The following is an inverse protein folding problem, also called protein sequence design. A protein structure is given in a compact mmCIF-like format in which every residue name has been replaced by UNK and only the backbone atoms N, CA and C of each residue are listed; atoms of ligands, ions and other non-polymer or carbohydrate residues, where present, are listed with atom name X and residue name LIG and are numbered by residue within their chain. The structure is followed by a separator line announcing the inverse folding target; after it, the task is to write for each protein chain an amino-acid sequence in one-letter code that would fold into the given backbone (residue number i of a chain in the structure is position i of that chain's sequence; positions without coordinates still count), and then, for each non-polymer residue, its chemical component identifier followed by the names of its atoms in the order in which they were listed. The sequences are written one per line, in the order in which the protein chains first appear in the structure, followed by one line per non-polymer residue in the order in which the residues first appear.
data_IF_051948657408
#
_entry.id   IF_051948657408
#
_cell.length_a   1.000
_cell.length_b   1.000
_cell.length_c   1.000
_cell.angle_alpha   90.00
_cell.angle_beta   90.00
_cell.angle_gamma   90.00
#
_symmetry.space_group_name_H-M   'P 1'
#
loop_
_entity.id
_entity.type
_entity.pdbx_description
1 polymer ?
#
# COMPACT_ATOMS: atom_id res chain seq x y z
N UNK A 1 -20.40 14.46 6.69
CA UNK A 1 -21.44 14.17 6.23
C UNK A 1 -21.50 12.16 5.97
N UNK A 2 -22.67 11.78 6.02
CA UNK A 2 -23.09 10.60 5.92
C UNK A 2 -22.38 10.22 5.19
N UNK A 3 -22.27 11.04 4.16
CA UNK A 3 -21.93 10.31 2.44
C UNK A 3 -20.44 9.52 2.60
N UNK A 4 -19.64 10.28 3.51
CA UNK A 4 -18.42 9.61 3.68
C UNK A 4 -18.32 8.16 4.55
N UNK A 5 -18.63 8.08 5.33
CA UNK A 5 -18.71 6.82 6.34
C UNK A 5 -19.29 5.76 5.08
N UNK A 6 -20.06 6.04 3.99
CA UNK A 6 -20.94 5.12 3.19
C UNK A 6 -20.04 5.00 1.95
N UNK A 7 -19.24 6.15 1.83
CA UNK A 7 -18.04 5.84 0.78
C UNK A 7 -16.94 5.12 0.81
N UNK A 8 -16.79 5.01 2.32
CA UNK A 8 -15.72 4.17 2.69
C UNK A 8 -15.68 3.09 2.68
N UNK A 9 -16.95 2.33 2.99
CA UNK A 9 -17.36 0.79 3.32
C UNK A 9 -17.82 0.33 1.85
N UNK A 10 -18.32 1.29 0.70
CA UNK A 10 -18.29 1.05 -0.51
C UNK A 10 -16.95 0.78 -1.33
N UNK A 11 -15.96 1.74 -1.25
CA UNK A 11 -14.63 1.74 -1.92
C UNK A 11 -14.02 0.27 -1.58
N UNK A 12 -14.18 0.27 0.21
CA UNK A 12 -13.45 -1.08 0.42
C UNK A 12 -13.65 -2.49 0.04
N UNK A 13 -15.11 -2.30 -0.65
CA UNK A 13 -15.89 -3.47 -1.51
C UNK A 13 -15.55 -3.30 -2.75
N UNK A 14 -15.43 -2.30 -3.03
CA UNK A 14 -15.34 -2.48 -4.68
C UNK A 14 -13.50 -2.81 -4.82
N UNK A 15 -12.81 -2.51 -4.10
CA UNK A 15 -11.31 -2.61 -3.75
C UNK A 15 -11.04 -4.33 -3.57
N UNK A 16 -11.80 -4.70 -2.92
CA UNK A 16 -11.75 -6.19 -2.41
C UNK A 16 -12.32 -6.96 -3.68
N UNK A 17 -13.33 -6.47 -3.98
CA UNK A 17 -13.97 -7.37 -5.38
C UNK A 17 -12.90 -7.45 -6.33
N UNK A 18 -12.29 -6.49 -6.50
CA UNK A 18 -10.74 -6.17 -8.08
C UNK A 18 -9.91 -7.05 -7.56
N UNK A 19 -9.41 -7.23 -6.58
CA UNK A 19 -7.97 -7.99 -5.88
C UNK A 19 -8.61 -9.46 -6.25
N UNK A 20 -10.06 -9.83 -5.66
CA UNK A 20 -10.39 -11.48 -5.48
C UNK A 20 -10.63 -11.70 -7.00
N UNK A 21 -11.01 -10.39 -7.61
CA UNK A 21 -10.85 -11.28 -9.31
C UNK A 21 -9.58 -11.25 -9.80
N UNK A 22 -8.58 -11.04 -9.12
CA UNK A 22 -7.47 -10.61 -9.42
C UNK A 22 -6.76 -9.70 -10.38
N UNK A 23 -7.67 -8.47 -10.27
CA UNK A 23 -7.51 -6.94 -10.86
C UNK A 23 -6.16 -6.40 -9.76
N UNK A 24 -5.08 -6.86 -10.37
CA UNK A 24 -4.37 -6.19 -9.13
C UNK A 24 -3.80 -4.94 -10.05
N UNK A 25 -3.77 -3.39 -9.34
CA UNK A 25 -2.90 -2.50 -9.77
C UNK A 25 -1.70 -2.23 -8.80
N UNK A 26 -0.97 -1.85 -9.70
CA UNK A 26 0.69 -1.84 -9.26
C UNK A 26 1.07 -1.33 -8.04
N UNK A 27 0.02 -0.44 -8.00
CA UNK A 27 0.50 0.30 -6.27
C UNK A 27 -1.12 0.50 -5.48
N UNK A 28 -0.92 0.38 -4.49
CA UNK A 28 -2.04 0.64 -3.36
C UNK A 28 -1.57 1.84 -2.21
N UNK A 29 -2.04 2.27 -2.01
CA UNK A 29 -2.15 3.44 -0.64
C UNK A 29 -2.95 3.26 -0.06
N UNK A 30 -3.06 2.50 1.42
CA UNK A 30 -4.05 2.53 2.44
C UNK A 30 -3.47 3.08 3.34
N UNK A 31 -4.52 4.14 3.69
CA UNK A 31 -4.06 4.96 4.79
C UNK A 31 -5.37 5.44 5.44
N UNK A 32 -5.64 6.01 6.49
CA UNK A 32 -6.87 6.99 7.46
C UNK A 32 -6.53 6.07 8.46
N UNK A 33 -7.76 6.62 9.12
CA UNK A 33 -8.17 6.06 10.73
C UNK A 33 -8.81 4.73 10.83
N UNK A 34 -9.52 4.37 9.80
CA UNK A 34 -10.04 3.09 9.65
C UNK A 34 -8.71 1.60 9.27
N UNK A 35 -8.55 1.50 10.58
CA UNK A 35 -7.07 0.09 10.22
C UNK A 35 -8.02 -0.80 10.07
N UNK A 36 -9.05 -1.07 10.70
CA UNK A 36 -9.44 -2.17 9.93
C UNK A 36 -9.68 -2.58 8.59
N UNK A 37 -10.27 -1.35 7.82
CA UNK A 37 -10.25 -1.99 6.45
C UNK A 37 -8.90 -2.18 5.43
N UNK A 38 -7.45 -1.08 6.45
CA UNK A 38 -6.43 -1.26 5.88
C UNK A 38 -6.21 -2.84 6.21
N UNK A 39 -5.76 -3.09 7.59
CA UNK A 39 -5.63 -4.42 7.84
C UNK A 39 -5.88 -5.60 6.62
N UNK A 40 -7.29 -5.59 6.51
CA UNK A 40 -8.11 -6.17 5.96
C UNK A 40 -7.79 -6.32 3.97
N UNK A 41 -7.33 -4.72 3.83
CA UNK A 41 -6.95 -5.30 2.44
C UNK A 41 -5.71 -5.66 2.02
N UNK A 42 -4.81 -5.18 3.47
CA UNK A 42 -3.36 -5.58 3.11
C UNK A 42 -3.21 -7.14 3.22
N UNK A 43 -4.30 -7.57 4.12
CA UNK A 43 -4.17 -8.99 3.99
C UNK A 43 -4.54 -9.95 3.12
N UNK A 44 -5.42 -9.73 1.98
CA UNK A 44 -6.02 -9.64 1.25
C UNK A 44 -5.03 -9.49 -0.27
N UNK A 45 -4.64 -8.27 -0.51
CA UNK A 45 -3.06 -8.23 -1.04
C UNK A 45 -2.13 -9.58 -1.15
N UNK A 46 -2.00 -9.48 0.25
CA UNK A 46 -0.94 -10.46 0.50
C UNK A 46 -1.14 -12.07 0.76
N UNK A 47 -2.40 -12.66 0.30
CA UNK A 47 -2.79 -13.62 0.04
C UNK A 47 -3.40 -13.84 -1.19
N UNK A 48 -3.59 -12.71 -2.29
CA UNK A 48 -3.83 -13.38 -3.52
C UNK A 48 -2.59 -12.83 -4.58
N UNK A 49 -2.39 -11.95 -4.41
CA UNK A 49 -1.06 -11.69 -5.59
C UNK A 49 0.11 -12.63 -5.61
N UNK A 50 0.52 -13.39 -4.70
CA UNK A 50 1.56 -14.53 -5.01
C UNK A 50 1.21 -15.54 -4.22
N UNK A 51 0.49 -16.94 -4.75
CA UNK A 51 0.42 -18.33 -4.43
C UNK A 51 1.27 -18.32 -3.52
N UNK A 52 0.63 -19.52 -2.77
CA UNK A 52 1.43 -19.85 -1.29
C UNK A 52 2.43 -20.22 -1.12
N UNK A 53 3.06 -21.08 -2.63
CA UNK A 53 4.18 -22.17 -2.09
C UNK A 53 5.24 -21.38 -2.98
N UNK A 54 5.06 -19.78 -3.53
CA UNK A 54 5.62 -18.91 -3.81
C UNK A 54 5.88 -17.66 -3.21
N UNK A 55 5.45 -17.23 -1.73
CA UNK A 55 5.13 -16.75 -0.97
C UNK A 55 6.81 -16.80 -0.19
N UNK A 56 7.87 -17.52 -0.50
CA UNK A 56 9.49 -17.38 -0.23
C UNK A 56 9.96 -16.26 -1.08
N UNK A 57 9.70 -16.53 -2.42
CA UNK A 57 10.54 -15.61 -3.65
C UNK A 57 9.50 -14.57 -3.80
N UNK A 58 8.12 -14.51 -3.32
CA UNK A 58 7.52 -13.47 -3.91
C UNK A 58 7.04 -11.80 -2.99
N UNK A 59 7.01 -12.59 -1.49
CA UNK A 59 6.40 -11.85 -0.91
C UNK A 59 7.24 -11.10 -0.09
N UNK A 60 7.56 -9.64 0.07
CA UNK A 60 8.43 -8.70 0.75
C UNK A 60 7.49 -7.97 1.70
N UNK A 61 7.95 -8.28 3.29
CA UNK A 61 7.11 -7.42 4.08
C UNK A 61 8.22 -6.23 4.83
N UNK A 62 8.04 -5.17 4.62
CA UNK A 62 8.79 -4.31 5.62
C UNK A 62 8.18 -3.93 6.94
N UNK A 63 8.29 -3.13 7.53
CA UNK A 63 7.83 -2.19 8.75
C UNK A 63 8.43 -1.10 8.76
N UNK A 64 7.39 0.31 8.88
CA UNK A 64 8.27 1.81 8.67
C UNK A 64 9.06 1.92 9.07
N UNK A 65 9.27 1.27 10.41
CA UNK A 65 10.20 1.86 11.77
C UNK A 65 11.89 1.54 10.92
N UNK A 66 11.60 -0.11 9.99
CA UNK A 66 12.80 -0.52 10.09
C UNK A 66 13.33 -0.45 8.26
N UNK A 67 12.62 0.50 7.98
CA UNK A 67 13.21 0.45 6.64
C UNK A 67 13.08 1.92 6.15
N UNK A 68 14.04 2.54 4.66
CA UNK A 68 13.75 3.85 4.30
C UNK A 68 13.17 3.70 2.89
N UNK A 69 12.55 4.50 2.88
CA UNK A 69 12.26 5.17 1.44
C UNK A 69 12.56 4.36 0.12
N UNK A 70 14.35 4.85 0.20
CA UNK A 70 15.14 4.32 -0.77
C UNK A 70 14.98 2.80 -0.81
N UNK A 71 14.69 2.02 0.29
CA UNK A 71 15.24 0.65 0.02
C UNK A 71 13.90 -0.02 -0.25
N UNK A 72 12.87 0.31 -0.01
CA UNK A 72 11.12 0.08 -0.54
C UNK A 72 11.37 0.10 -2.31
N UNK A 73 11.95 1.58 -2.46
CA UNK A 73 11.66 1.48 -3.79
C UNK A 73 13.11 0.55 -4.15
N UNK A 74 14.20 0.41 -4.23
CA UNK A 74 15.12 -0.56 -4.68
C UNK A 74 14.23 -1.63 -5.32
N UNK A 75 13.89 -2.51 -3.50
CA UNK A 75 13.27 -3.77 -3.71
C UNK A 75 12.15 -3.50 -4.66
N UNK A 76 11.21 -2.60 -4.88
CA UNK A 76 9.39 -2.64 -5.37
C UNK A 76 10.30 -2.85 -7.32
N UNK A 77 11.50 -2.47 -7.63
CA UNK A 77 11.99 -2.25 -8.82
C UNK A 77 12.85 -3.52 -9.38
N UNK A 78 13.22 -4.05 -8.63
CA UNK A 78 13.80 -5.61 -8.79
C UNK A 78 13.05 -6.81 -9.55
N UNK A 79 13.56 -7.20 -10.71
CA UNK A 79 12.81 -8.42 -10.70
C UNK A 79 12.62 -9.46 -9.95
N UNK A 80 11.39 -9.80 -10.12
CA UNK A 80 11.16 -11.50 -8.99
C UNK A 80 11.50 -12.15 -10.02
N UNK A 81 12.28 -13.21 -9.01
CA UNK A 81 12.95 -14.37 -9.41
C UNK A 81 12.00 -15.46 -8.94
N UNK A 82 12.06 -16.41 -10.06
CA UNK A 82 11.57 -17.89 -9.24
C UNK A 82 9.76 -17.56 -9.78
N UNK A 83 9.03 -16.26 -9.71
CA UNK A 83 8.05 -15.74 -9.83
C UNK A 83 7.72 -14.98 -10.89
N UNK A 84 6.49 -15.44 -11.13
CA UNK A 84 5.87 -13.92 -12.31
C UNK A 84 5.65 -12.95 -11.55
N UNK A 85 5.38 -12.39 -9.82
CA UNK A 85 4.86 -11.32 -9.96
C UNK A 85 5.34 -11.30 -8.16
N UNK A 86 5.58 -9.98 -7.68
CA UNK A 86 6.16 -10.29 -6.68
C UNK A 86 5.52 -9.06 -5.54
N UNK A 87 5.25 -9.13 -4.26
CA UNK A 87 4.45 -7.82 -3.17
C UNK A 87 5.27 -7.66 -2.72
N UNK A 88 4.94 -6.24 -2.37
CA UNK A 88 6.12 -5.58 -1.63
C UNK A 88 5.15 -4.58 -0.84
N UNK A 89 5.35 -4.84 0.93
CA UNK A 89 4.26 -4.22 1.89
C UNK A 89 4.81 -3.80 2.28
N UNK A 90 4.18 -2.51 2.86
CA UNK A 90 5.25 -1.58 3.87
C UNK A 90 3.78 -1.64 5.00
N UNK A 91 4.21 -2.36 6.00
CA UNK A 91 3.32 -1.85 7.15
C UNK A 91 3.92 -1.01 8.08
N UNK A 92 2.78 -0.72 8.51
CA UNK A 92 2.84 0.51 9.86
C UNK A 92 3.93 1.84 9.05
N UNK A 93 3.55 2.01 7.84
CA UNK A 93 4.22 2.85 7.24
C UNK A 93 4.27 4.40 7.72
N UNK A 94 3.46 4.62 8.73
CA UNK A 94 3.04 6.12 9.60
C UNK A 94 4.84 6.35 10.30
N UNK A 95 5.04 4.98 10.75
CA UNK A 95 6.67 5.09 11.08
C UNK A 95 8.00 5.32 10.32
N UNK A 96 7.32 5.21 9.21
CA UNK A 96 8.81 5.80 8.27
C UNK A 96 8.72 7.44 7.77
N UNK A 97 9.71 7.67 8.06
CA UNK A 97 10.64 8.97 7.88
C UNK A 97 10.65 9.30 6.64
N UNK A 98 9.57 10.53 6.53
CA UNK A 98 10.13 10.83 4.72
C UNK A 98 9.48 9.89 3.79
N UNK A 99 7.50 9.59 4.20
CA UNK A 99 7.37 8.40 3.31
C UNK A 99 7.02 9.15 1.58
N UNK A 100 7.14 10.29 1.42
CA UNK A 100 6.90 11.14 -0.02
C UNK A 100 7.99 10.64 -0.53
N UNK A 101 9.07 10.22 0.25
CA UNK A 101 10.29 9.80 -0.83
C UNK A 101 9.97 8.62 -1.55
N UNK A 102 8.99 8.11 -1.66
CA UNK A 102 8.59 6.34 -2.05
C UNK A 102 7.51 7.31 -3.39
N UNK A 103 7.69 8.24 -3.37
CA UNK A 103 7.20 8.77 -4.70
C UNK A 103 8.45 9.04 -5.73
N UNK A 104 9.45 8.83 -5.49
CA UNK A 104 10.22 8.31 -6.57
C UNK A 104 9.86 7.36 -7.47
N UNK A 105 9.28 6.35 -6.92
CA UNK A 105 9.24 5.10 -7.55
C UNK A 105 8.00 5.29 -8.86
N UNK A 106 7.45 6.19 -8.73
CA UNK A 106 6.72 6.39 -9.91
C UNK A 106 7.21 6.84 -10.83
N UNK A 107 8.68 7.59 -11.52
CA UNK A 107 9.24 7.65 -12.52
C UNK A 107 9.71 6.35 -12.99
N UNK A 108 9.75 5.14 -12.21
CA UNK A 108 10.02 3.51 -13.07
C UNK A 108 9.41 2.57 -12.53
N UNK A 109 8.47 2.28 -12.58
CA UNK A 109 7.21 1.92 -11.71
C UNK A 109 8.00 0.42 -12.19
N UNK A 110 7.86 -0.96 -11.65
CA UNK A 110 7.90 -2.18 -12.24
C UNK A 110 6.74 -3.06 -12.29
N UNK A 111 6.03 -3.47 -13.51
CA UNK A 111 5.08 -3.77 -13.99
C UNK A 111 4.70 -5.26 -13.23
N UNK A 112 5.95 -6.03 -12.88
CA UNK A 112 6.06 -6.90 -11.91
C UNK A 112 5.57 -7.27 -10.87
N UNK A 113 5.85 -5.78 -10.40
CA UNK A 113 5.65 -5.78 -8.44
C UNK A 113 4.31 -5.07 -8.61
N UNK A 114 3.61 -5.11 -7.59
CA UNK A 114 2.53 -5.00 -6.97
C UNK A 114 3.22 -4.10 -5.28
N UNK A 115 3.23 -3.04 -5.00
CA UNK A 115 3.48 -2.27 -4.21
C UNK A 115 2.38 -1.47 -3.06
N UNK A 116 2.50 -2.30 -1.96
CA UNK A 116 1.62 -1.89 -0.85
C UNK A 116 2.00 -0.72 0.09
N UNK A 117 1.78 0.31 0.22
CA UNK A 117 2.04 1.16 1.57
C UNK A 117 0.57 1.55 2.39
N UNK A 118 0.93 0.38 3.81
CA UNK A 118 -0.51 0.89 4.79
C UNK A 118 0.03 1.42 6.20
N UNK A 119 -0.54 2.54 5.87
CA UNK A 119 -0.17 4.09 6.61
C UNK A 119 -1.64 3.90 8.00
N UNK A 120 -1.33 3.75 9.05
CA UNK A 120 -2.17 3.84 9.97
C UNK A 120 -2.27 5.62 10.76
N UNK A 121 -3.23 6.34 10.64
CA UNK A 121 -3.25 7.38 10.64
C UNK A 121 -4.04 7.40 12.05
N UNK A 122 -3.31 8.31 13.36
CA UNK A 122 -3.99 8.04 14.70
C UNK A 122 -5.61 8.33 14.76
N UNK A 123 -6.52 7.20 15.63
CA UNK A 123 -7.50 7.49 15.51
C UNK A 123 -8.12 8.00 16.96
N UNK A 124 -7.08 8.49 17.33
CA UNK A 124 -7.01 8.89 19.04
C UNK A 124 -6.61 10.12 19.12
N UNK A 125 -7.57 11.37 19.30
CA UNK A 125 -7.30 13.00 18.85
C UNK A 125 -6.61 13.06 19.73
N UNK A 126 -6.03 12.47 20.93
CA UNK A 126 -5.06 12.50 21.77
C UNK A 126 -3.43 12.07 21.81
N UNK A 127 -3.40 11.16 20.93
CA UNK A 127 -2.24 10.75 20.31
C UNK A 127 -1.66 11.91 19.19
N UNK A 128 -0.09 11.74 19.38
CA UNK A 128 0.57 12.64 18.26
C UNK A 128 0.69 11.59 17.25
N UNK A 129 0.29 12.20 15.71
CA UNK A 129 0.46 11.25 14.50
C UNK A 129 0.56 11.96 13.65
N UNK A 130 0.70 11.73 12.16
CA UNK A 130 -0.42 12.51 10.72
C UNK A 130 -1.11 11.84 10.28
N UNK A 131 -1.70 11.95 9.30
CA UNK A 131 -2.12 11.12 8.40
C UNK A 131 -1.32 11.90 6.83
N UNK A 132 -1.74 11.24 5.91
CA UNK A 132 -1.03 11.70 4.65
C UNK A 132 -1.81 12.95 4.38
N UNK A 133 -0.69 13.78 3.70
CA UNK A 133 -0.78 14.94 3.45
C UNK A 133 -1.30 14.70 1.79
N UNK A 134 -2.54 15.00 1.77
CA UNK A 134 -2.89 14.96 0.06
C UNK A 134 -2.58 16.01 -0.60
N UNK A 135 -1.90 17.22 -0.29
CA UNK A 135 -1.43 18.22 -1.24
C UNK A 135 0.03 17.88 -1.70
N UNK A 136 0.56 16.58 -1.45
CA UNK A 136 1.74 16.53 -1.56
C UNK A 136 1.62 15.76 -3.21
N UNK A 137 2.75 15.79 -3.46
CA UNK A 137 3.37 15.31 -4.76
C UNK A 137 3.11 13.86 -5.36
N UNK A 138 3.47 13.09 -3.80
CA UNK A 138 3.29 11.91 -3.53
C UNK A 138 2.05 11.63 -4.31
N UNK A 139 0.87 11.97 -2.84
CA UNK A 139 0.07 11.41 -2.96
C UNK A 139 -0.83 12.05 -4.31
N UNK A 140 -0.63 12.75 -4.58
CA UNK A 140 -1.25 13.03 -6.34
C UNK A 140 -0.62 12.02 -7.22
N UNK A 141 1.04 11.47 -7.36
CA UNK A 141 0.95 10.86 -8.63
C UNK A 141 0.29 9.55 -8.05
N UNK A 142 0.16 9.12 -6.78
CA UNK A 142 -0.21 7.86 -6.00
C UNK A 142 -1.34 7.55 -6.87
N UNK A 143 -2.60 8.48 -6.73
CA UNK A 143 -3.72 8.40 -7.48
C UNK A 143 -3.73 7.96 -8.78
N UNK A 144 -2.91 8.59 -9.46
CA UNK A 144 -2.94 8.31 -10.41
C UNK A 144 -2.09 7.05 -11.12
N UNK A 145 -1.00 6.19 -9.96
CA UNK A 145 -0.68 5.43 -10.15
C UNK A 145 -1.15 4.23 -10.13
N UNK A 146 -2.12 4.05 -9.20
CA UNK A 146 -2.68 2.86 -8.58
C UNK A 146 -3.77 3.08 -8.08
N UNK A 147 -4.58 2.57 -6.62
CA UNK A 147 -5.30 2.48 -6.02
C UNK A 147 -5.07 3.33 -4.38
N UNK A 148 -5.56 4.44 -4.51
CA UNK A 148 -5.72 5.42 -2.79
C UNK A 148 -7.25 5.11 -2.26
N UNK A 149 -6.88 4.51 -0.98
CA UNK A 149 -8.05 4.45 0.01
C UNK A 149 -7.35 4.90 1.52
N UNK A 150 -8.71 5.47 1.33
CA UNK A 150 -8.81 6.12 2.80
C UNK A 150 -9.66 5.61 3.62
#
# INVERSE_FOLDING_TARGET
MAKQTSDSSTEFKAIRNQILEGDFKPFYLLFGKEHYYIDELCKLLMDSVVPEDQKDFGQIVYYGADVSAARVVSTARQFPMMVERQIVVVKEAQMMKKIEDIGVYFEGMMPSTVLGICYKAPNDPTKSGRNIDKRTSFYKQAQKAGVVFE
#
